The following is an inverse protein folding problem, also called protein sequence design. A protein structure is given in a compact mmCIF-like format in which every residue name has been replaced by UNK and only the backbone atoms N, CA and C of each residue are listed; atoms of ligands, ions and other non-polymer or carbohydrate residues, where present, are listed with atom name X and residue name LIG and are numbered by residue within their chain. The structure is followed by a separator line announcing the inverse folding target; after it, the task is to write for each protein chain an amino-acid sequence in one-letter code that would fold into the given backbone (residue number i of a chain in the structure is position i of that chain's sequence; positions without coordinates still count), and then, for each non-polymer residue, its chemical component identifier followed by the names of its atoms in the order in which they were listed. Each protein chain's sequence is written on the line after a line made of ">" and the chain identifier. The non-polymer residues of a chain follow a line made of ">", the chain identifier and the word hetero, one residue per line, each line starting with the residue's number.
data_IF_168586113619
#
_entry.id   IF_168586113619
#
_cell.length_a   1.000
_cell.length_b   1.000
_cell.length_c   1.000
_cell.angle_alpha   90.00
_cell.angle_beta   90.00
_cell.angle_gamma   90.00
#
_symmetry.space_group_name_H-M   'P 1'
#
loop_
_entity.id
_entity.type
_entity.pdbx_description
1 polymer ?
#
# COMPACT_ATOMS: atom_id res chain seq x y z
N UNK A 1 -13.30 -2.15 -4.11
CA UNK A 1 -13.99 -1.26 -2.92
C UNK A 1 -12.22 0.20 -2.79
N UNK A 2 -12.78 1.53 -2.32
CA UNK A 2 -11.83 1.43 -2.20
C UNK A 2 -11.23 2.26 -0.26
N UNK A 3 -10.13 2.08 0.14
CA UNK A 3 -9.91 2.51 1.48
C UNK A 3 -9.44 3.65 1.42
N UNK A 4 -9.38 5.07 2.14
CA UNK A 4 -8.68 6.16 2.22
C UNK A 4 -8.23 6.03 3.51
N UNK A 5 -7.02 6.84 3.71
CA UNK A 5 -5.92 7.08 4.99
C UNK A 5 -6.93 8.04 5.37
N UNK A 6 -6.94 7.99 6.68
CA UNK A 6 -7.38 9.49 7.55
C UNK A 6 -6.48 9.90 7.59
N UNK A 7 -7.05 11.50 8.06
CA UNK A 7 -6.18 12.66 8.38
C UNK A 7 -4.99 12.42 9.63
N UNK A 8 -5.76 11.07 10.47
CA UNK A 8 -4.69 11.07 11.90
C UNK A 8 -3.72 9.67 11.18
N UNK A 9 -4.00 8.93 9.99
CA UNK A 9 -2.84 7.86 9.75
C UNK A 9 -1.84 8.69 8.98
N UNK A 10 -2.27 10.05 8.13
CA UNK A 10 -1.48 10.40 7.48
C UNK A 10 -0.20 11.08 8.48
N UNK A 11 -1.18 12.04 9.39
CA UNK A 11 -0.16 12.31 10.54
C UNK A 11 0.87 11.63 11.41
N UNK A 12 0.36 10.05 11.92
CA UNK A 12 1.12 8.99 11.98
C UNK A 12 1.74 8.62 11.00
N UNK A 13 1.67 8.89 10.00
CA UNK A 13 2.76 8.17 8.80
C UNK A 13 2.31 6.82 8.52
N UNK A 14 1.01 6.03 8.62
CA UNK A 14 0.73 5.04 8.41
C UNK A 14 0.47 4.41 7.14
N UNK A 15 0.69 6.03 5.74
CA UNK A 15 0.51 5.71 4.62
C UNK A 15 2.22 5.72 4.16
N UNK A 16 3.82 5.80 4.98
CA UNK A 16 4.58 5.99 4.44
C UNK A 16 5.29 4.59 4.65
N UNK A 17 6.15 3.82 3.33
CA UNK A 17 7.00 3.00 3.66
C UNK A 17 8.84 2.91 2.86
N UNK A 18 9.18 3.02 3.70
CA UNK A 18 10.56 3.05 3.42
C UNK A 18 11.34 1.79 2.66
N UNK A 19 11.11 1.20 1.56
CA UNK A 19 11.35 0.13 0.86
C UNK A 19 13.14 0.12 0.13
N UNK A 20 13.59 0.74 0.87
CA UNK A 20 15.14 0.62 1.40
C UNK A 20 15.86 0.73 -0.47
N UNK A 21 16.87 0.46 -1.23
CA UNK A 21 17.10 0.76 -2.03
C UNK A 21 16.35 1.13 -3.66
N UNK A 22 15.25 1.14 -3.04
CA UNK A 22 13.91 1.08 -4.16
C UNK A 22 13.72 2.59 -4.02
N UNK A 23 14.13 3.10 -2.73
CA UNK A 23 13.07 4.47 -2.57
C UNK A 23 12.33 4.94 -1.27
N UNK A 24 11.95 5.70 -1.36
CA UNK A 24 10.35 5.59 -0.19
C UNK A 24 9.21 6.06 -0.73
N UNK A 25 8.25 5.28 -0.36
CA UNK A 25 6.86 5.31 -0.71
C UNK A 25 5.79 6.02 -0.20
N UNK A 26 4.86 7.19 -0.72
CA UNK A 26 3.93 7.44 -0.39
C UNK A 26 2.51 6.70 -1.06
N UNK A 27 1.99 5.88 -0.09
CA UNK A 27 0.42 5.71 -0.71
C UNK A 27 -0.57 6.74 -0.48
N UNK A 28 -1.47 6.78 -1.55
CA UNK A 28 -2.02 7.57 -1.74
C UNK A 28 -3.76 6.96 -1.26
N UNK A 29 -4.53 5.78 -1.55
CA UNK A 29 -4.96 4.74 -1.24
C UNK A 29 -4.78 3.55 -1.42
N UNK A 30 -5.80 2.81 -0.55
CA UNK A 30 -5.88 1.04 -0.85
C UNK A 30 -6.85 0.86 -1.60
N UNK A 31 -6.63 0.20 -3.08
CA UNK A 31 -7.66 -0.81 -4.17
C UNK A 31 -8.18 -2.30 -3.85
N UNK A 32 -9.09 -2.47 -3.47
CA UNK A 32 -9.48 -4.17 -3.13
C UNK A 32 -10.51 -4.30 -4.31
N UNK A 33 -9.80 -4.71 -5.22
CA UNK A 33 -10.35 -5.13 -6.76
C UNK A 33 -11.10 -6.53 -5.81
N UNK A 34 -12.07 -6.97 -6.58
CA UNK A 34 -13.28 -7.94 -6.35
C UNK A 34 -12.19 -9.44 -6.42
N UNK A 35 -11.14 -9.48 -8.03
CA UNK A 35 -10.71 -10.70 -8.33
C UNK A 35 -9.60 -10.65 -7.21
N UNK A 36 -8.81 -9.97 -7.39
CA UNK A 36 -7.35 -9.65 -6.35
C UNK A 36 -7.63 -9.85 -5.11
N UNK A 37 -8.60 -9.75 -4.56
CA UNK A 37 -8.84 -9.56 -3.30
C UNK A 37 -9.34 -11.26 -3.02
N UNK A 38 -9.76 -12.29 -3.60
CA UNK A 38 -9.84 -13.74 -3.97
C UNK A 38 -8.39 -14.18 -3.19
N UNK A 39 -7.31 -13.86 -3.69
CA UNK A 39 -6.02 -14.08 -3.17
C UNK A 39 -5.58 -12.67 -2.08
N UNK A 40 -6.01 -12.72 -1.20
CA UNK A 40 -5.82 -11.58 -0.35
C UNK A 40 -4.87 -10.24 -0.54
N UNK A 41 -4.80 -10.21 -2.03
CA UNK A 41 -4.21 -9.15 -2.74
C UNK A 41 -4.53 -7.35 -3.12
N UNK A 42 -3.85 -6.74 -2.71
CA UNK A 42 -4.61 -5.61 -2.60
C UNK A 42 -3.83 -4.58 -3.82
N UNK A 43 -4.21 -3.46 -4.31
CA UNK A 43 -3.39 -2.71 -4.79
C UNK A 43 -3.05 -1.15 -4.32
N UNK A 44 -2.22 -0.77 -4.15
CA UNK A 44 -1.66 0.26 -3.34
C UNK A 44 -1.45 1.52 -4.38
N UNK A 45 -1.78 2.55 -5.00
CA UNK A 45 -1.27 3.41 -5.50
C UNK A 45 -0.85 4.51 -4.72
N UNK A 46 0.32 5.17 -5.39
CA UNK A 46 0.93 6.33 -4.54
C UNK A 46 2.25 6.72 -5.40
N UNK A 47 3.18 7.31 -4.99
CA UNK A 47 3.92 8.14 -5.34
C UNK A 47 5.61 7.28 -4.42
N UNK A 48 6.64 7.10 -5.38
CA UNK A 48 7.79 6.43 -4.87
C UNK A 48 8.83 7.40 -5.54
N UNK A 49 9.90 7.84 -4.29
CA UNK A 49 10.79 9.04 -4.03
C UNK A 49 11.54 8.36 -4.29
N UNK A 50 12.50 8.21 -5.28
CA UNK A 50 14.08 8.15 -5.40
C UNK A 50 14.98 9.52 -5.06
N UNK A 51 16.27 9.64 -4.59
CA UNK A 51 16.90 10.94 -4.05
C UNK A 51 16.93 11.70 -5.57
N UNK A 52 16.49 10.95 -6.81
CA UNK A 52 16.88 12.04 -8.02
C UNK A 52 15.31 11.92 -8.54
N UNK A 53 14.16 11.29 -8.50
CA UNK A 53 13.08 11.23 -9.22
C UNK A 53 12.09 11.13 -8.34
N UNK A 54 10.71 11.28 -8.59
CA UNK A 54 9.45 11.06 -8.27
C UNK A 54 8.89 10.53 -9.19
N UNK A 55 7.90 9.35 -8.72
CA UNK A 55 7.28 8.35 -9.99
C UNK A 55 6.28 8.03 -9.57
N UNK A 56 4.85 8.06 -9.95
CA UNK A 56 3.82 6.95 -10.28
C UNK A 56 4.20 5.58 -10.18
N UNK A 57 3.49 5.02 -8.63
CA UNK A 57 3.85 3.82 -8.95
C UNK A 57 2.78 2.88 -8.18
N UNK A 58 2.36 1.47 -8.54
CA UNK A 58 1.27 0.99 -7.64
C UNK A 58 2.33 -0.15 -6.98
N UNK A 59 2.29 -0.13 -5.78
CA UNK A 59 2.63 -1.48 -4.83
C UNK A 59 1.00 -2.21 -4.78
N UNK A 60 1.49 -3.50 -5.29
CA UNK A 60 1.29 -5.13 -4.96
C UNK A 60 1.58 -5.58 -3.89
N UNK A 61 0.30 -5.71 -2.57
CA UNK A 61 0.75 -6.23 -1.54
C UNK A 61 -0.25 -7.82 -1.08
N UNK A 62 0.61 -8.43 -0.95
CA UNK A 62 -0.26 -10.43 -0.87
C UNK A 62 0.05 -9.90 0.39
N UNK A 63 -1.05 -10.65 1.36
CA UNK A 63 -1.49 -11.04 2.78
C UNK A 63 -1.63 -12.39 2.90
N UNK A 64 -1.31 -13.18 3.88
CA UNK A 64 -1.85 -14.06 4.48
C UNK A 64 -3.22 -13.88 4.62
N UNK A 65 -3.73 -15.70 4.54
CA UNK A 65 -4.38 -15.44 4.53
C UNK A 65 -5.86 -15.20 5.94
N UNK A 66 -5.29 -15.27 7.24
CA UNK A 66 -5.59 -14.81 8.10
C UNK A 66 -6.19 -13.44 8.70
N UNK A 67 -5.31 -12.82 7.51
CA UNK A 67 -5.78 -11.11 7.77
C UNK A 67 -7.22 -10.48 7.01
N UNK A 68 -8.20 -10.03 7.80
CA UNK A 68 -9.09 -10.25 6.99
C UNK A 68 -9.18 -8.25 6.39
N UNK A 69 -8.44 -8.65 4.96
CA UNK A 69 -8.51 -7.63 4.20
C UNK A 69 -9.81 -6.28 4.29
N UNK A 70 -10.93 -7.16 4.20
CA UNK A 70 -12.35 -6.18 4.46
C UNK A 70 -12.63 -5.22 5.74
N UNK A 71 -11.84 -5.78 6.28
CA UNK A 71 -12.38 -5.17 7.77
C UNK A 71 -11.31 -3.98 8.03
N UNK A 72 -10.03 -4.10 7.99
CA UNK A 72 -9.05 -3.25 8.61
C UNK A 72 -9.08 -1.80 7.94
N UNK A 73 -8.59 -0.82 8.54
CA UNK A 73 -8.34 0.52 8.10
C UNK A 73 -7.33 0.84 6.80
N UNK A 74 -7.27 1.64 5.79
CA UNK A 74 -6.03 1.91 5.28
C UNK A 74 -4.85 1.64 5.74
N UNK A 75 -4.92 2.60 6.87
CA UNK A 75 -3.20 2.70 7.74
C UNK A 75 -2.84 1.40 8.35
N UNK A 76 -3.71 0.49 8.99
CA UNK A 76 -3.69 -0.66 9.25
C UNK A 76 -3.21 -1.98 8.38
N UNK A 77 -4.19 -1.89 6.72
CA UNK A 77 -3.13 -3.05 6.12
C UNK A 77 -1.78 -2.16 5.73
N UNK A 78 -2.11 -0.97 5.24
CA UNK A 78 -0.73 -0.78 4.67
C UNK A 78 0.57 -1.51 5.81
N UNK A 79 0.32 -1.00 6.85
CA UNK A 79 1.31 -1.32 7.91
C UNK A 79 1.45 -3.05 8.04
N UNK A 80 0.73 -3.87 7.80
CA UNK A 80 0.66 -4.88 7.79
C UNK A 80 1.20 -5.95 6.94
N UNK A 81 1.19 -5.15 5.80
CA UNK A 81 1.71 -5.93 4.40
C UNK A 81 3.00 -6.04 3.93
N UNK A 82 4.07 -6.18 4.65
CA UNK A 82 5.41 -6.32 4.10
C UNK A 82 5.88 -7.09 4.25
N UNK A 83 5.36 -8.32 4.19
CA UNK A 83 5.55 -10.23 4.09
C UNK A 83 6.17 -10.27 2.63
N UNK A 84 5.13 -9.95 1.33
CA UNK A 84 5.13 -10.46 0.60
C UNK A 84 4.61 -8.75 -1.05
N UNK A 85 4.99 -8.12 -1.36
CA UNK A 85 4.96 -7.44 -2.05
C UNK A 85 5.66 -7.33 -2.97
N UNK A 86 5.05 -6.18 -4.53
CA UNK A 86 5.66 -5.94 -5.56
C UNK A 86 5.08 -4.55 -6.04
N UNK A 87 6.35 -4.21 -6.99
CA UNK A 87 6.13 -2.50 -7.26
C UNK A 87 6.31 -2.32 -8.76
N UNK A 88 5.19 -1.96 -9.27
CA UNK A 88 5.24 -1.31 -10.83
C UNK A 88 5.46 0.48 -10.92
N UNK A 89 6.63 0.90 -11.56
CA UNK A 89 6.49 2.20 -11.98
C UNK A 89 5.69 2.90 -13.13
N UNK A 90 4.83 3.83 -13.02
CA UNK A 90 4.21 4.23 -14.46
C UNK A 90 5.08 5.05 -14.56
#
# INVERSE_FOLDING_TARGET
>A
MIKKFSDQDIVDGLNFADLAEVGDFVADKIILDEVESCFNRIQVPGMLMTGTSNDHAVLHITYPEDIDIFSLSAGQLFQAGWEEWQLETL
#
